data_IF_426352390351
#
_entry.id   IF_426352390351
#
_cell.length_a   1.000
_cell.length_b   1.000
_cell.length_c   1.000
_cell.angle_alpha   90.00
_cell.angle_beta   90.00
_cell.angle_gamma   90.00
#
_symmetry.space_group_name_H-M   'P 1'
#
loop_
_entity.id
_entity.type
_entity.pdbx_description
1 polymer ?
#
# COMPACT_ATOMS: atom_id res chain seq x y z
N UNK A 1 18.97 -10.63 -19.24
CA UNK A 1 17.34 -10.99 -19.13
C UNK A 1 17.08 -11.28 -17.36
N UNK A 2 16.28 -9.88 -16.70
CA UNK A 2 16.29 -10.37 -15.32
C UNK A 2 15.39 -11.71 -15.23
N UNK A 3 15.32 -12.11 -14.49
CA UNK A 3 14.19 -13.32 -14.15
C UNK A 3 13.29 -12.51 -13.31
N UNK A 4 11.83 -12.72 -13.61
CA UNK A 4 10.93 -12.24 -13.08
C UNK A 4 10.35 -13.09 -11.72
N UNK A 5 10.35 -13.15 -10.76
CA UNK A 5 10.28 -13.74 -9.35
C UNK A 5 8.94 -13.72 -9.25
N UNK A 6 8.23 -14.78 -9.16
CA UNK A 6 7.01 -15.39 -8.96
C UNK A 6 7.03 -15.74 -7.10
N UNK A 7 5.48 -16.53 -6.97
CA UNK A 7 6.18 -16.67 -5.12
C UNK A 7 6.30 -18.26 -5.38
N UNK A 8 6.92 -18.90 -6.08
CA UNK A 8 7.67 -20.57 -5.86
C UNK A 8 8.95 -20.22 -5.93
N UNK A 9 9.75 -19.31 -6.65
CA UNK A 9 10.96 -18.85 -6.89
C UNK A 9 11.42 -18.10 -5.55
N UNK A 10 10.51 -17.04 -5.33
CA UNK A 10 11.01 -16.24 -3.81
C UNK A 10 11.17 -17.43 -2.75
N UNK A 11 10.31 -18.38 -2.70
CA UNK A 11 10.52 -19.37 -1.24
C UNK A 11 11.24 -19.98 -2.19
N UNK A 12 12.04 -20.58 -3.05
CA UNK A 12 13.30 -21.59 -3.32
C UNK A 12 14.33 -20.23 -2.66
N UNK A 13 14.51 -18.99 -3.26
CA UNK A 13 15.66 -18.44 -2.59
C UNK A 13 15.64 -17.77 -1.33
N UNK A 14 14.63 -18.52 -0.49
CA UNK A 14 14.47 -17.90 1.16
C UNK A 14 15.14 -19.73 1.30
N UNK A 15 14.57 -20.92 0.85
CA UNK A 15 15.31 -21.87 1.70
C UNK A 15 16.75 -21.90 1.20
N UNK A 16 17.20 -21.25 -0.19
CA UNK A 16 18.64 -21.32 -0.35
C UNK A 16 19.55 -20.47 0.40
N UNK A 17 19.23 -18.98 0.81
CA UNK A 17 19.34 -18.52 1.60
C UNK A 17 19.89 -18.90 3.03
N UNK A 18 18.86 -20.00 3.23
CA UNK A 18 18.63 -20.15 4.98
C UNK A 18 19.47 -21.68 4.51
N UNK A 19 20.13 -21.97 3.70
CA UNK A 19 21.23 -23.45 3.86
C UNK A 19 22.31 -22.45 3.62
N UNK A 20 22.60 -21.12 2.94
CA UNK A 20 24.06 -20.65 2.89
C UNK A 20 24.27 -20.04 4.02
N UNK A 21 23.10 -19.64 5.03
CA UNK A 21 23.68 -19.15 6.20
C UNK A 21 23.60 -19.83 7.34
N UNK A 22 23.03 -20.86 7.73
CA UNK A 22 23.32 -22.46 8.47
C UNK A 22 24.57 -22.74 8.20
N UNK A 23 25.13 -23.01 6.76
CA UNK A 23 26.16 -23.38 6.62
C UNK A 23 27.58 -22.56 7.20
N UNK A 24 26.85 -21.53 7.64
CA UNK A 24 28.12 -20.34 8.12
C UNK A 24 27.62 -20.34 9.90
N UNK A 25 26.87 -21.48 10.48
CA UNK A 25 26.55 -21.10 11.90
C UNK A 25 25.65 -19.83 12.21
N UNK A 26 24.84 -18.69 11.34
CA UNK A 26 24.44 -17.77 11.45
C UNK A 26 23.03 -17.84 10.84
N UNK A 27 22.18 -17.56 11.88
CA UNK A 27 20.98 -17.01 11.34
C UNK A 27 19.83 -15.57 10.86
N UNK A 28 19.74 -15.57 9.92
CA UNK A 28 19.55 -14.34 9.48
C UNK A 28 18.36 -13.62 9.93
N UNK A 29 17.53 -12.69 9.73
CA UNK A 29 16.34 -11.86 10.08
C UNK A 29 15.88 -11.41 9.05
N UNK A 30 15.44 -10.96 8.27
CA UNK A 30 14.24 -10.42 6.62
C UNK A 30 13.12 -9.40 6.98
N UNK A 31 13.12 -8.35 7.02
CA UNK A 31 11.55 -7.92 7.24
C UNK A 31 11.30 -7.33 6.03
N UNK A 32 10.32 -8.65 4.78
CA UNK A 32 10.39 -8.35 4.01
C UNK A 32 8.59 -7.17 3.30
N UNK A 33 9.29 -5.97 2.66
CA UNK A 33 7.98 -5.18 2.23
C UNK A 33 7.61 -5.23 0.33
N UNK A 34 7.04 -3.89 0.17
CA UNK A 34 6.81 -3.93 -0.87
C UNK A 34 5.87 -4.97 -1.77
N UNK A 35 7.03 -5.64 -3.22
CA UNK A 35 6.03 -6.29 -4.19
C UNK A 35 6.04 -7.85 -3.66
N UNK A 36 7.10 -7.78 -3.24
CA UNK A 36 7.90 -9.69 -2.68
C UNK A 36 6.77 -9.79 -1.19
N UNK A 37 6.69 -8.89 -0.72
CA UNK A 37 5.63 -8.64 1.02
C UNK A 37 3.83 -9.31 -0.12
N UNK A 38 3.48 -8.48 -0.70
CA UNK A 38 2.32 -8.28 -1.63
C UNK A 38 2.33 -9.76 -2.00
N UNK A 39 3.38 -10.54 -2.73
CA UNK A 39 2.88 -11.88 -3.08
C UNK A 39 2.98 -12.94 -1.99
N UNK A 40 3.83 -12.53 -1.11
CA UNK A 40 4.34 -14.02 -0.38
C UNK A 40 2.80 -13.96 1.04
N UNK A 41 2.69 -12.56 1.20
CA UNK A 41 2.31 -12.95 2.62
C UNK A 41 0.28 -12.16 2.15
N UNK A 42 -0.19 -11.62 0.93
CA UNK A 42 -1.25 -11.42 0.74
C UNK A 42 -2.05 -12.38 -0.89
N UNK A 43 -1.28 -12.75 -1.21
CA UNK A 43 -1.74 -13.95 -2.38
C UNK A 43 -1.90 -13.14 -3.81
N UNK A 44 -0.75 -12.08 -3.89
CA UNK A 44 -0.93 -11.54 -5.25
C UNK A 44 -0.37 -12.43 -6.51
N UNK A 45 -0.73 -12.64 -6.87
CA UNK A 45 -0.98 -13.90 -7.90
C UNK A 45 0.05 -12.63 -9.49
N UNK A 46 1.04 -12.33 -9.25
CA UNK A 46 1.98 -11.36 -10.28
C UNK A 46 3.65 -12.31 -10.07
N UNK A 47 4.29 -11.54 -11.02
CA UNK A 47 5.31 -11.51 -10.28
C UNK A 47 6.04 -9.83 -10.44
N UNK A 48 7.78 -10.35 -9.82
CA UNK A 48 8.12 -9.09 -9.46
C UNK A 48 9.74 -9.28 -9.82
N UNK A 49 10.09 -8.18 -10.28
CA UNK A 49 11.96 -7.41 -10.40
C UNK A 49 12.54 -8.62 -9.58
N UNK A 50 12.43 -8.09 -8.05
CA UNK A 50 13.00 -7.66 -7.21
C UNK A 50 12.19 -8.07 -5.75
N UNK A 51 12.91 -8.37 -4.49
CA UNK A 51 12.35 -8.38 -3.22
C UNK A 51 13.01 -7.47 -2.30
N UNK A 52 12.17 -6.37 -2.24
CA UNK A 52 12.30 -4.91 -1.16
C UNK A 52 12.35 -5.86 0.57
N UNK A 53 13.52 -5.43 0.87
CA UNK A 53 13.77 -5.88 2.37
C UNK A 53 14.08 -4.49 3.19
N UNK A 54 14.02 -5.06 4.30
CA UNK A 54 15.13 -4.36 5.47
C UNK A 54 15.65 -5.88 6.54
N UNK A 55 16.88 -5.81 6.73
CA UNK A 55 17.73 -6.84 6.97
C UNK A 55 17.66 -6.64 8.74
N UNK A 56 17.37 -7.41 9.52
CA UNK A 56 17.34 -7.04 10.76
C UNK A 56 18.18 -7.51 11.54
N UNK A 57 18.80 -8.88 11.16
CA UNK A 57 20.01 -9.88 11.78
C UNK A 57 20.79 -9.87 10.59
N UNK A 58 22.32 -10.27 10.76
CA UNK A 58 23.04 -10.49 9.77
C UNK A 58 23.12 -10.20 8.50
N UNK A 59 23.16 -8.96 8.70
CA UNK A 59 22.94 -8.25 7.64
C UNK A 59 23.98 -7.66 6.08
N UNK A 60 25.43 -8.84 6.70
CA UNK A 60 26.69 -8.59 5.68
C UNK A 60 26.66 -10.27 5.32
N UNK A 61 26.47 -11.41 6.14
CA UNK A 61 26.23 -12.13 5.88
C UNK A 61 25.24 -12.37 4.52
N UNK A 62 23.55 -11.93 4.85
CA UNK A 62 22.84 -11.83 4.15
C UNK A 62 22.65 -11.73 2.60
N UNK A 63 23.61 -10.31 2.67
CA UNK A 63 23.58 -10.03 1.22
C UNK A 63 24.77 -10.37 0.72
N UNK A 64 25.75 -10.90 1.05
CA UNK A 64 27.17 -11.62 0.54
C UNK A 64 26.41 -13.42 -0.11
N UNK A 65 25.63 -13.96 0.74
CA UNK A 65 24.70 -15.20 0.35
C UNK A 65 23.49 -14.79 -0.48
N UNK A 66 22.70 -13.47 -0.98
CA UNK A 66 22.24 -13.25 -1.58
C UNK A 66 22.96 -12.95 -3.18
N UNK A 67 23.97 -12.14 -2.87
CA UNK A 67 25.04 -11.97 -3.90
C UNK A 67 25.01 -13.33 -4.93
N UNK A 68 25.47 -14.24 -4.06
CA UNK A 68 26.49 -15.55 -4.66
C UNK A 68 24.95 -16.13 -5.17
N UNK A 69 23.58 -16.37 -4.39
CA UNK A 69 22.64 -17.20 -5.11
C UNK A 69 22.06 -16.08 -6.30
N UNK A 70 21.91 -14.91 -6.37
CA UNK A 70 21.37 -14.27 -7.53
C UNK A 70 22.36 -14.38 -8.94
N UNK A 71 23.80 -14.77 -8.46
CA UNK A 71 24.73 -15.57 -9.45
C UNK A 71 24.84 -16.03 -10.37
N UNK A 72 24.04 -17.68 -8.95
CA UNK A 72 23.90 -19.37 -9.62
C UNK A 72 22.60 -18.95 -10.69
N UNK A 73 21.63 -18.11 -10.17
CA UNK A 73 20.29 -18.45 -10.78
C UNK A 73 20.02 -17.25 -11.75
N UNK A 74 20.99 -16.41 -12.19
CA UNK A 74 20.85 -15.67 -13.29
C UNK A 74 19.69 -13.99 -12.64
N UNK A 75 19.84 -14.26 -11.31
CA UNK A 75 19.38 -12.46 -11.42
C UNK A 75 20.20 -11.48 -11.42
N UNK A 76 19.43 -10.40 -11.13
CA UNK A 76 19.64 -8.99 -11.09
C UNK A 76 20.41 -8.89 -9.70
N UNK A 77 21.92 -8.20 -9.66
CA UNK A 77 22.83 -8.61 -8.03
C UNK A 77 21.84 -7.85 -6.77
N UNK A 78 20.71 -6.73 -7.18
CA UNK A 78 19.51 -6.25 -6.76
C UNK A 78 18.26 -7.36 -6.27
N UNK A 79 18.19 -8.21 -6.83
CA UNK A 79 16.92 -9.37 -6.03
C UNK A 79 16.29 -8.66 -4.88
N UNK A 80 17.55 -9.17 -4.08
CA UNK A 80 17.11 -8.68 -2.79
C UNK A 80 17.23 -7.50 -2.41
N UNK A 81 16.55 -6.55 -2.27
CA UNK A 81 16.98 -4.79 -2.15
C UNK A 81 16.87 -4.28 -0.92
N UNK A 82 17.23 -3.17 -0.76
CA UNK A 82 17.30 -2.44 0.20
C UNK A 82 16.84 -1.45 0.21
N UNK A 83 16.70 -0.69 -0.87
CA UNK A 83 16.42 0.96 -1.27
C UNK A 83 14.91 1.39 -0.83
N UNK A 84 14.17 0.43 -0.65
CA UNK A 84 12.99 0.72 0.07
C UNK A 84 12.93 0.39 1.50
N UNK A 85 14.24 0.07 2.09
CA UNK A 85 14.35 -0.36 3.86
C UNK A 85 14.18 1.39 4.66
N UNK A 86 14.47 2.37 4.19
CA UNK A 86 14.61 3.45 4.59
C UNK A 86 12.96 4.14 4.51
N UNK A 87 12.21 4.02 3.99
CA UNK A 87 10.89 4.28 3.84
C UNK A 87 9.74 3.41 4.85
N UNK A 88 10.70 2.75 5.57
CA UNK A 88 9.80 1.75 6.50
C UNK A 88 9.52 2.45 7.50
N UNK A 89 7.59 2.72 7.61
CA UNK A 89 7.36 3.40 9.36
C UNK A 89 8.35 2.99 10.42
N UNK A 90 8.64 4.22 10.87
CA UNK A 90 8.90 3.89 12.76
C UNK A 90 8.03 3.25 13.44
N UNK A 91 8.92 2.92 14.39
CA UNK A 91 8.33 2.04 15.39
C UNK A 91 8.04 -0.04 15.01
N UNK A 92 7.77 -1.13 15.61
CA UNK A 92 7.15 -2.15 15.48
C UNK A 92 6.36 -2.64 14.54
N UNK A 93 6.19 -3.40 14.08
CA UNK A 93 5.31 -3.82 13.32
C UNK A 93 4.48 -5.32 13.58
N UNK A 94 4.23 -5.09 14.93
CA UNK A 94 3.37 -6.34 15.91
C UNK A 94 2.70 -7.01 15.26
N UNK A 95 2.15 -6.77 13.92
CA UNK A 95 0.82 -7.41 12.83
C UNK A 95 1.91 -8.15 11.73
N UNK A 96 3.28 -8.18 11.70
CA UNK A 96 4.13 -8.65 11.01
C UNK A 96 3.70 -10.42 10.82
N UNK A 97 3.96 -10.41 9.52
CA UNK A 97 3.21 -11.93 9.00
C UNK A 97 4.92 -13.18 9.04
N UNK A 98 5.11 -13.79 9.70
CA UNK A 98 5.89 -14.88 9.57
C UNK A 98 5.80 -15.58 8.04
N UNK A 99 6.55 -15.48 7.13
CA UNK A 99 6.84 -15.71 5.77
C UNK A 99 7.37 -17.41 5.48
N UNK A 100 8.49 -16.86 6.11
CA UNK A 100 9.69 -18.10 6.34
C UNK A 100 10.28 -18.44 7.46
N UNK A 101 10.39 -19.14 7.87
CA UNK A 101 10.87 -19.61 9.18
C UNK A 101 12.01 -21.36 9.37
N UNK A 102 13.36 -21.18 8.65
CA UNK A 102 13.99 -21.88 8.99
C UNK A 102 15.35 -21.71 10.24
N UNK A 103 16.70 -22.95 10.04
CA UNK A 103 17.24 -22.33 11.22
C UNK A 103 18.73 -21.79 10.63
N UNK A 104 18.45 -21.45 9.48
CA UNK A 104 19.55 -20.33 9.59
C UNK A 104 19.20 -18.94 8.59
N UNK A 105 17.28 -18.84 8.73
CA UNK A 105 16.44 -17.64 8.33
C UNK A 105 15.40 -17.81 8.80
N UNK A 106 14.85 -16.58 9.09
CA UNK A 106 13.61 -15.61 9.54
C UNK A 106 13.19 -14.59 8.69
N UNK A 107 11.98 -15.03 7.88
CA UNK A 107 11.81 -13.95 6.99
C UNK A 107 10.25 -13.83 7.43
N UNK A 108 9.95 -12.39 7.96
CA UNK A 108 8.23 -11.42 8.79
C UNK A 108 8.62 -10.60 7.27
N UNK A 109 6.66 -10.95 6.92
CA UNK A 109 6.44 -9.90 5.74
C UNK A 109 6.02 -8.81 6.53
N UNK A 110 5.67 -7.37 6.19
CA UNK A 110 4.81 -6.60 6.69
C UNK A 110 3.45 -6.75 6.85
N UNK A 111 2.95 -5.94 7.90
CA UNK A 111 1.58 -6.28 8.03
C UNK A 111 0.54 -5.31 6.38
N UNK A 112 -0.65 -5.63 6.48
CA UNK A 112 -0.70 -4.85 5.30
C UNK A 112 -1.50 -3.38 5.71
N UNK A 113 -1.79 -3.43 7.10
CA UNK A 113 -1.20 -1.47 7.62
C UNK A 113 0.03 -0.87 6.96
N UNK A 114 0.66 -1.72 7.24
CA UNK A 114 2.15 -0.61 7.38
C UNK A 114 2.44 -1.29 5.82
N UNK A 115 2.15 -2.06 4.94
CA UNK A 115 2.38 -1.92 3.58
C UNK A 115 1.22 -0.98 2.99
N UNK A 116 -0.19 -1.18 3.40
CA UNK A 116 -1.02 0.24 3.35
C UNK A 116 -0.30 1.61 2.64
N UNK A 117 0.03 1.42 4.59
CA UNK A 117 0.70 2.95 5.15
C UNK A 117 1.90 3.23 3.38
N UNK A 118 3.01 2.38 3.26
CA UNK A 118 4.07 2.65 2.50
C UNK A 118 3.67 2.83 1.46
N UNK A 119 2.49 2.13 0.62
CA UNK A 119 1.85 2.59 -0.90
C UNK A 119 1.07 4.13 -0.62
N UNK A 120 0.65 4.12 0.00
CA UNK A 120 -0.13 5.47 -0.37
C UNK A 120 1.06 6.80 -0.01
N UNK A 121 1.92 6.60 0.70
CA UNK A 121 3.64 6.91 0.64
C UNK A 121 4.06 7.53 -0.46
N UNK A 122 4.29 6.18 -1.33
CA UNK A 122 5.23 6.76 -2.35
C UNK A 122 3.95 6.86 -3.72
N UNK A 123 2.35 6.93 -3.29
CA UNK A 123 1.79 7.06 -4.21
C UNK A 123 1.78 7.12 -5.83
N UNK A 124 2.95 6.07 -6.33
CA UNK A 124 3.16 5.75 -7.74
C UNK A 124 1.94 5.13 -8.57
N UNK A 125 1.66 4.79 -9.73
CA UNK A 125 0.53 4.26 -9.99
C UNK A 125 0.28 2.64 -10.12
N UNK A 126 1.80 1.80 -9.95
CA UNK A 126 1.58 0.93 -10.04
C UNK A 126 1.36 0.53 -8.48
N UNK A 127 1.26 1.39 -7.82
CA UNK A 127 1.17 1.02 -5.99
C UNK A 127 -0.82 1.41 -6.29
N UNK A 128 -1.27 1.73 -6.84
CA UNK A 128 -2.77 2.14 -6.76
C UNK A 128 -3.98 0.56 -6.77
N UNK A 129 -3.22 -0.58 -7.60
CA UNK A 129 -3.90 -1.87 -7.57
C UNK A 129 -3.56 -2.50 -5.95
N UNK A 130 -2.06 -2.50 -5.47
CA UNK A 130 -2.16 -2.72 -4.50
C UNK A 130 -2.60 -2.23 -3.38
N UNK A 131 -3.29 -1.02 -3.30
CA UNK A 131 -3.71 -0.26 -2.08
C UNK A 131 -4.80 -0.70 -2.44
N UNK A 132 -5.35 -1.25 -3.68
CA UNK A 132 -7.03 -1.83 -3.60
C UNK A 132 -7.42 -2.45 -3.04
N UNK A 133 -6.02 -4.16 -3.12
CA UNK A 133 -6.39 -5.08 -2.86
C UNK A 133 -6.05 -5.06 -1.09
N UNK A 134 -5.33 -4.10 -0.85
CA UNK A 134 -4.66 -4.08 0.74
C UNK A 134 -6.43 -3.64 1.55
N UNK A 135 -7.03 -2.31 1.06
CA UNK A 135 -8.14 -1.62 1.07
C UNK A 135 -9.31 -2.63 1.44
N UNK A 136 -8.86 -3.75 0.41
CA UNK A 136 -9.90 -4.95 0.64
C UNK A 136 -10.30 -6.15 1.69
N UNK A 137 -8.56 -6.00 1.81
CA UNK A 137 -8.06 -7.04 3.11
C UNK A 137 -8.48 -6.24 4.61
N UNK A 138 -8.14 -5.22 4.44
CA UNK A 138 -8.41 -4.12 5.68
C UNK A 138 -10.27 -3.82 6.01
N UNK A 139 -10.96 -4.48 5.09
CA UNK A 139 -12.27 -3.56 5.12
C UNK A 139 -12.49 -2.03 5.32
N UNK A 140 -11.65 -1.59 4.47
CA UNK A 140 -11.25 0.11 4.07
C UNK A 140 -12.23 0.37 3.15
N UNK A 141 -13.74 1.39 3.88
CA UNK A 141 -14.15 2.28 2.85
C UNK A 141 -14.36 3.79 2.49
N UNK A 142 -13.38 4.30 3.09
CA UNK A 142 -13.23 5.80 3.75
C UNK A 142 -11.46 5.93 3.43
N UNK A 143 -11.55 6.47 2.11
CA UNK A 143 -9.76 7.64 1.77
C UNK A 143 -9.72 8.07 3.06
N UNK A 144 -9.80 8.60 4.03
CA UNK A 144 -9.57 9.19 5.25
C UNK A 144 -9.08 8.11 6.21
N UNK A 145 -9.45 7.18 6.15
CA UNK A 145 -9.23 5.82 6.81
C UNK A 145 -7.43 5.44 6.36
N UNK A 146 -7.74 4.90 5.43
CA UNK A 146 -6.33 5.08 4.53
C UNK A 146 -5.08 5.90 4.32
N UNK A 147 -5.32 7.40 4.28
CA UNK A 147 -4.81 8.50 4.97
C UNK A 147 -4.32 8.53 6.62
N UNK A 148 -5.01 8.48 7.17
CA UNK A 148 -4.96 8.39 8.16
C UNK A 148 -4.02 7.19 8.41
N UNK A 149 -3.82 6.02 8.35
CA UNK A 149 -2.56 4.58 8.39
C UNK A 149 -1.40 5.38 8.13
N UNK A 150 -1.52 5.94 6.67
CA UNK A 150 -0.12 6.70 6.23
C UNK A 150 0.26 7.73 7.15
N UNK A 151 -0.59 9.04 7.72
CA UNK A 151 0.25 9.54 8.21
C UNK A 151 0.69 9.56 9.97
N UNK A 152 -0.42 8.41 10.26
CA UNK A 152 0.27 7.60 11.39
C UNK A 152 1.75 7.57 11.59
N UNK A 153 1.98 6.17 10.21
CA UNK A 153 3.25 5.94 9.93
C UNK A 153 4.51 6.38 9.56
N UNK A 154 3.73 8.00 9.12
CA UNK A 154 4.88 8.87 8.92
C UNK A 154 4.54 10.22 9.55
N UNK A 155 4.70 10.73 10.34
CA UNK A 155 4.26 11.40 11.11
C UNK A 155 4.70 13.27 10.46
N UNK A 156 4.12 14.25 10.61
CA UNK A 156 4.77 15.34 9.35
C UNK A 156 4.31 15.33 8.09
N UNK A 157 4.13 13.98 7.12
CA UNK A 157 3.95 13.60 6.05
C UNK A 157 2.54 13.92 5.63
N UNK A 158 2.50 15.21 4.59
CA UNK A 158 0.94 14.99 4.02
C UNK A 158 1.00 14.61 2.75
N UNK A 159 0.08 13.65 2.52
CA UNK A 159 -0.42 13.07 1.52
C UNK A 159 -0.78 14.30 0.41
N UNK A 160 -0.47 14.35 -1.02
CA UNK A 160 -1.10 15.62 -1.76
C UNK A 160 -1.89 15.05 -2.07
N UNK A 161 -2.83 16.11 -2.62
CA UNK A 161 -4.59 15.63 -3.34
C UNK A 161 -4.70 14.95 -4.26
N UNK A 162 -3.47 14.87 -5.03
CA UNK A 162 -3.48 14.14 -6.67
C UNK A 162 -3.53 12.45 -5.95
N UNK A 163 -2.60 11.83 -4.80
CA UNK A 163 -2.61 10.95 -3.90
C UNK A 163 -4.09 10.96 -3.94
N UNK A 164 -4.55 11.26 -2.52
CA UNK A 164 -5.82 11.38 -1.97
C UNK A 164 -6.43 11.15 -2.86
N UNK A 165 -6.87 11.37 -4.30
CA UNK A 165 -7.48 11.11 -4.92
C UNK A 165 -7.67 9.45 -5.52
N UNK A 166 -6.56 9.46 -6.17
CA UNK A 166 -6.31 8.23 -6.21
C UNK A 166 -6.32 7.30 -5.24
N UNK A 167 -6.11 7.32 -4.34
CA UNK A 167 -6.08 6.45 -3.21
C UNK A 167 -7.53 6.03 -2.56
N UNK A 168 -8.77 7.13 -3.28
CA UNK A 168 -10.05 7.38 -3.31
C UNK A 168 -10.60 6.40 -4.45
N UNK A 169 -9.98 6.43 -5.62
CA UNK A 169 -10.06 5.32 -6.43
C UNK A 169 -10.23 4.37 -6.58
N UNK A 170 -8.51 3.84 -5.99
CA UNK A 170 -8.93 2.84 -5.76
C UNK A 170 -9.54 1.99 -4.26
N UNK A 171 -10.00 2.83 -3.61
CA UNK A 171 -10.66 2.75 -2.39
C UNK A 171 -12.26 2.07 -2.85
N UNK A 172 -12.70 2.75 -3.89
CA UNK A 172 -14.35 2.87 -4.28
C UNK A 172 -14.55 1.47 -5.32
N UNK A 173 -13.19 1.23 -5.85
CA UNK A 173 -12.97 -0.02 -6.67
C UNK A 173 -12.79 -1.19 -6.22
N UNK A 174 -11.95 -1.08 -4.77
CA UNK A 174 -12.21 -2.15 -3.84
C UNK A 174 -13.75 -2.72 -3.08
N UNK A 175 -14.48 -1.22 -3.21
CA UNK A 175 -15.33 -1.52 -2.57
C UNK A 175 -16.69 -2.50 -3.40
N UNK A 176 -16.40 -1.56 -5.07
CA UNK A 176 -17.28 -2.28 -5.99
C UNK A 176 -16.94 -3.91 -6.21
N UNK A 177 -15.67 -4.42 -5.91
CA UNK A 177 -15.25 -6.06 -6.58
C UNK A 177 -15.90 -6.45 -4.97
N UNK A 178 -16.33 -5.84 -3.99
CA UNK A 178 -17.05 -6.76 -2.75
C UNK A 178 -18.83 -6.63 -2.61
N UNK A 179 -19.17 -6.02 -3.93
CA UNK A 179 -20.62 -5.80 -4.33
C UNK A 179 -21.23 -4.52 -3.13
N UNK A 180 -20.41 -3.80 -2.10
CA UNK A 180 -20.82 -2.60 -1.63
C UNK A 180 -20.88 -1.45 -2.56
N UNK A 181 -22.30 -1.07 -2.35
CA UNK A 181 -22.84 0.12 -2.97
C UNK A 181 -22.10 1.17 -2.65
N UNK A 182 -21.45 1.74 -4.02
CA UNK A 182 -20.79 2.78 -4.26
C UNK A 182 -21.30 4.52 -4.75
N UNK A 183 -21.84 4.95 -3.69
CA UNK A 183 -22.83 6.11 -4.26
C UNK A 183 -23.01 6.28 -5.83
N UNK A 184 -23.63 6.31 -6.31
CA UNK A 184 -23.54 6.71 -8.06
C UNK A 184 -24.07 8.00 -7.91
N UNK A 185 -23.60 8.84 -8.64
CA UNK A 185 -24.00 10.61 -8.07
C UNK A 185 -24.44 10.82 -9.79
N UNK A 186 -25.44 10.78 -9.98
CA UNK A 186 -26.27 10.92 -11.66
C UNK A 186 -26.26 12.15 -11.28
N UNK A 187 -25.96 13.26 -12.53
CA UNK A 187 -26.53 15.04 -12.74
C UNK A 187 -27.84 14.47 -13.23
N UNK A 188 -28.72 15.25 -13.05
CA UNK A 188 -29.78 14.87 -13.86
C UNK A 188 -30.30 16.67 -14.34
N UNK A 189 -30.11 17.26 -15.54
CA UNK A 189 -30.55 18.63 -16.40
C UNK A 189 -29.94 19.23 -15.16
N UNK A 190 -29.01 19.90 -15.69
CA UNK A 190 -28.25 21.74 -14.82
C UNK A 190 -29.16 21.92 -14.01
N UNK A 191 -28.93 21.52 -12.52
CA UNK A 191 -29.07 21.36 -10.96
C UNK A 191 -29.05 19.74 -9.88
N UNK A 192 -30.33 19.80 -10.51
CA UNK A 192 -30.66 18.20 -10.11
C UNK A 192 -29.39 16.86 -9.72
N UNK A 193 -28.81 16.61 -8.92
CA UNK A 193 -28.34 15.14 -8.40
C UNK A 193 -28.47 13.99 -7.45
N UNK A 194 -28.65 13.18 -8.26
CA UNK A 194 -29.21 11.93 -7.74
C UNK A 194 -28.34 11.28 -7.10
N UNK A 195 -28.38 10.97 -5.89
CA UNK A 195 -27.19 10.08 -5.39
C UNK A 195 -28.16 8.48 -4.57
N UNK A 196 -27.78 6.98 -6.22
CA UNK A 196 -28.12 5.85 -5.40
C UNK A 196 -27.38 5.41 -4.85
N UNK A 197 -27.78 4.52 -3.46
CA UNK A 197 -26.65 3.80 -2.74
C UNK A 197 -25.92 4.37 -1.40
N UNK A 198 -26.42 5.93 -1.50
CA UNK A 198 -25.86 6.63 -0.70
C UNK A 198 -24.99 6.31 0.54
N UNK A 199 -26.23 5.16 0.92
CA UNK A 199 -26.79 5.01 2.74
C UNK A 199 -26.98 6.50 4.00
N UNK A 200 -26.52 6.84 4.90
CA UNK A 200 -26.17 7.50 5.24
C UNK A 200 -26.20 9.12 5.41
N UNK A 201 -25.17 8.99 4.15
CA UNK A 201 -24.35 10.56 3.46
C UNK A 201 -25.35 11.34 2.92
N UNK A 202 -25.49 12.67 3.28
CA UNK A 202 -26.54 14.02 2.31
C UNK A 202 -25.47 14.76 1.31
N UNK A 203 -25.78 15.16 0.14
CA UNK A 203 -25.36 15.88 -0.86
C UNK A 203 -26.09 17.15 -1.19
N UNK A 204 -25.25 17.90 -1.01
CA UNK A 204 -25.51 19.84 -0.96
C UNK A 204 -25.19 20.19 -2.32
N UNK A 205 -25.29 20.53 -3.14
CA UNK A 205 -24.94 20.93 -4.41
C UNK A 205 -25.45 22.68 -5.23
N UNK A 206 -24.61 23.19 -5.38
CA UNK A 206 -24.45 24.54 -5.61
C UNK A 206 -24.39 24.61 -6.99
N UNK A 207 -25.04 25.06 -8.30
CA UNK A 207 -24.73 25.37 -9.70
C UNK A 207 -24.12 26.96 -9.90
N UNK A 208 -22.78 27.27 -9.62
CA UNK A 208 -22.83 28.91 -10.44
C UNK A 208 -22.36 28.42 -11.83
N UNK A 209 -23.19 29.74 -12.26
CA UNK A 209 -22.91 30.36 -13.77
C UNK A 209 -22.08 31.49 -13.93
N UNK A 210 -20.77 31.21 -14.54
CA UNK A 210 -19.50 31.44 -14.83
C UNK A 210 -20.35 32.76 -16.45
N UNK A 211 -19.69 33.98 -16.04
CA UNK A 211 -19.78 34.90 -16.86
C UNK A 211 -19.50 34.71 -18.58
N UNK A 212 -18.77 33.35 -19.16
CA UNK A 212 -18.58 32.76 -20.32
C UNK A 212 -19.89 31.79 -20.62
N UNK A 213 -21.00 31.65 -19.64
CA UNK A 213 -21.86 30.70 -19.96
C UNK A 213 -21.85 29.42 -19.58
N UNK A 214 -20.79 28.45 -19.16
CA UNK A 214 -20.54 27.56 -18.22
C UNK A 214 -20.79 27.58 -16.80
N UNK A 215 -21.17 26.52 -16.49
CA UNK A 215 -21.95 25.94 -15.22
C UNK A 215 -20.99 25.24 -14.16
N UNK A 216 -20.05 25.88 -13.25
CA UNK A 216 -19.55 25.23 -12.18
C UNK A 216 -20.28 24.34 -11.13
N UNK A 217 -20.42 22.89 -10.73
CA UNK A 217 -21.54 22.58 -10.18
C UNK A 217 -20.11 22.44 -9.12
N UNK A 218 -20.49 22.87 -7.31
CA UNK A 218 -19.88 22.24 -6.16
C UNK A 218 -20.71 21.53 -5.55
N UNK A 219 -20.43 20.25 -5.57
CA UNK A 219 -20.94 19.33 -4.88
C UNK A 219 -20.19 18.87 -3.27
N UNK A 220 -21.13 19.04 -2.17
CA UNK A 220 -20.58 18.99 -0.97
C UNK A 220 -21.28 17.72 -0.60
N UNK A 221 -20.90 16.70 -0.33
CA UNK A 221 -20.67 15.42 0.46
C UNK A 221 -20.76 15.27 2.12
N UNK A 222 -22.43 15.40 2.99
CA UNK A 222 -21.85 15.35 3.78
C UNK A 222 -21.70 14.10 4.53
N UNK A 223 -21.09 13.73 5.07
CA UNK A 223 -20.68 11.73 5.76
C UNK A 223 -20.86 11.85 6.90
N UNK A 224 -22.62 11.79 7.67
CA UNK A 224 -22.06 11.81 9.47
C UNK A 224 -21.09 11.00 10.01
N UNK A 225 -20.21 9.77 9.18
CA UNK A 225 -19.19 9.95 10.07
C UNK A 225 -17.63 9.68 9.56
N UNK A 226 -17.71 11.11 9.18
CA UNK A 226 -16.65 11.88 8.33
C UNK A 226 -16.25 12.74 10.44
N UNK A 227 -14.84 12.81 10.68
CA UNK A 227 -14.26 13.18 11.72
C UNK A 227 -14.93 14.81 11.60
N UNK A 228 -14.98 15.26 12.46
CA UNK A 228 -15.05 16.50 12.21
C UNK A 228 -13.83 17.29 12.08
N UNK A 229 -13.48 17.28 10.75
CA UNK A 229 -12.84 18.46 9.96
C UNK A 229 -12.69 19.81 10.58
N UNK A 230 -13.73 20.47 11.21
CA UNK A 230 -13.97 21.91 12.07
C UNK A 230 -12.96 22.45 12.58
N UNK A 231 -11.80 22.07 13.08
CA UNK A 231 -10.94 22.91 13.76
C UNK A 231 -9.24 23.19 12.86
N UNK A 232 -9.44 23.12 11.74
CA UNK A 232 -8.62 23.89 10.82
C UNK A 232 -9.18 25.26 10.51
N UNK A 233 -9.54 26.11 11.31
CA UNK A 233 -9.33 27.44 11.20
C UNK A 233 -7.45 28.01 11.18
N UNK A 234 -7.80 29.14 9.50
CA UNK A 234 -6.42 29.30 9.69
C UNK A 234 -6.26 30.26 10.43
N UNK A 235 -5.00 30.11 10.96
CA UNK A 235 -4.22 30.94 11.94
C UNK A 235 -3.90 32.35 11.07
N UNK A 236 -4.82 33.04 10.96
CA UNK A 236 -4.68 34.66 10.75
C UNK A 236 -3.22 35.11 11.13
N UNK A 237 -2.41 35.23 10.57
CA UNK A 237 -1.30 35.64 10.50
C UNK A 237 -1.47 37.59 10.69
#
# INVERSE_FOLDING_TARGET
MSGSLDHALIRQLFDELSAALEARGVRGHVYLIGGGAMITGYGRDRTTKDVDVRIDEAKDEVLAAAAAIGERYGLDERWLDLGAAQFVPRGDDVRAKTVHNSPGLLVTGASAEHLLAMKVFAGRRPDLDDIKHLAGILGIRRTSTAIRICERAYPGWLVMERTRRNVGDAIADARAERGEPVPELTLERNTTLRAEGAGSRSYEIMAEEQADGSETLHVTVRDPAAPDHDEQRPVRR
#
